data_IF_608858110256
#
_entry.id   IF_608858110256
#
_cell.length_a   1.000
_cell.length_b   1.000
_cell.length_c   1.000
_cell.angle_alpha   90.00
_cell.angle_beta   90.00
_cell.angle_gamma   90.00
#
_symmetry.space_group_name_H-M   'P 1'
#
loop_
_entity.id
_entity.type
_entity.pdbx_description
1 polymer ?
#
# COMPACT_ATOMS: atom_id res chain seq x y z
N UNK A 1 -13.37 23.38 10.73
CA UNK A 1 -14.28 23.07 11.98
C UNK A 1 -15.70 23.96 12.55
N UNK A 2 -14.78 25.26 12.95
CA UNK A 2 -15.57 26.45 13.25
C UNK A 2 -16.87 26.88 12.62
N UNK A 3 -17.04 26.69 11.50
CA UNK A 3 -18.10 26.67 10.54
C UNK A 3 -19.36 26.08 10.54
N UNK A 4 -18.51 24.60 11.02
CA UNK A 4 -19.64 23.37 11.18
C UNK A 4 -20.24 23.31 12.55
N UNK A 5 -19.73 24.63 13.71
CA UNK A 5 -20.33 24.20 14.80
C UNK A 5 -19.54 23.17 15.82
N UNK A 6 -18.25 22.86 15.25
CA UNK A 6 -17.73 21.64 15.40
C UNK A 6 -16.66 22.28 17.12
N UNK A 7 -16.76 21.65 17.98
CA UNK A 7 -15.59 22.04 18.52
C UNK A 7 -14.73 21.68 18.74
N UNK A 8 -13.31 22.25 18.93
CA UNK A 8 -11.71 21.43 18.84
C UNK A 8 -11.30 22.09 19.86
N UNK A 9 -10.65 21.19 20.94
CA UNK A 9 -9.90 21.37 22.03
C UNK A 9 -8.13 20.74 21.19
N UNK A 10 -7.07 22.00 22.02
CA UNK A 10 -6.01 21.62 22.15
C UNK A 10 -5.65 21.15 23.34
N UNK A 11 -5.19 19.53 22.50
CA UNK A 11 -4.75 18.68 24.07
C UNK A 11 -3.45 18.48 24.53
N UNK A 12 -2.66 19.07 23.05
CA UNK A 12 -0.91 18.78 23.53
C UNK A 12 -0.28 19.38 22.28
N UNK A 13 1.01 19.01 21.99
CA UNK A 13 1.97 19.31 21.12
C UNK A 13 3.14 18.51 20.73
N UNK A 14 3.22 18.51 19.38
CA UNK A 14 4.96 17.46 19.23
C UNK A 14 5.82 17.95 20.13
N UNK A 15 6.92 17.64 20.67
CA UNK A 15 7.92 17.99 20.96
C UNK A 15 8.68 17.11 20.29
N UNK A 16 10.29 17.72 20.24
CA UNK A 16 11.19 16.23 19.90
C UNK A 16 12.03 15.72 21.20
N UNK A 17 12.30 14.49 20.94
CA UNK A 17 12.74 13.72 22.01
C UNK A 17 12.27 11.97 22.15
N UNK A 18 12.36 11.57 23.09
CA UNK A 18 12.23 10.60 23.70
C UNK A 18 10.85 10.67 24.96
N UNK A 19 10.55 11.30 24.95
CA UNK A 19 9.59 11.81 25.79
C UNK A 19 7.91 11.50 25.78
N UNK A 20 6.91 11.13 26.54
CA UNK A 20 5.92 11.15 26.43
C UNK A 20 5.20 11.82 27.41
N UNK A 21 4.74 13.11 27.83
CA UNK A 21 4.19 13.42 28.98
C UNK A 21 3.25 14.13 28.99
N UNK A 22 2.20 13.36 29.78
CA UNK A 22 0.75 13.84 30.18
C UNK A 22 0.81 14.79 31.65
N UNK A 23 0.06 15.92 31.00
CA UNK A 23 -0.36 16.84 32.50
C UNK A 23 -2.03 17.13 32.73
N UNK A 24 -1.94 16.88 34.26
CA UNK A 24 -3.29 16.90 34.30
C UNK A 24 -3.22 17.90 35.97
N UNK A 25 -3.36 19.63 35.59
CA UNK A 25 -3.57 20.31 36.67
C UNK A 25 -1.78 20.39 36.76
N UNK A 26 -1.30 19.84 38.44
CA UNK A 26 0.14 20.72 38.86
C UNK A 26 0.62 18.77 38.65
N UNK A 27 -0.22 18.09 38.47
CA UNK A 27 0.50 16.21 37.94
C UNK A 27 0.78 16.19 36.70
N UNK A 28 2.27 15.38 36.42
CA UNK A 28 2.43 14.95 35.46
C UNK A 28 2.99 13.61 35.47
N UNK A 29 3.15 12.81 34.14
CA UNK A 29 3.56 11.68 34.07
C UNK A 29 4.64 11.46 32.99
N UNK A 30 5.11 11.04 33.22
CA UNK A 30 6.52 11.38 32.28
C UNK A 30 7.33 9.66 31.65
N UNK A 31 7.17 9.45 30.43
CA UNK A 31 7.23 8.31 29.78
C UNK A 31 8.44 8.16 28.77
N UNK A 32 9.42 7.50 28.53
CA UNK A 32 10.22 6.94 27.56
C UNK A 32 9.54 6.05 26.42
N UNK A 33 9.23 6.84 25.07
CA UNK A 33 8.95 6.35 23.96
C UNK A 33 9.14 5.05 23.70
N UNK A 34 10.70 4.89 23.68
CA UNK A 34 11.31 3.76 23.51
C UNK A 34 11.46 2.88 24.44
N UNK A 35 11.20 2.94 25.51
CA UNK A 35 10.39 1.58 27.29
C UNK A 35 8.97 1.52 26.35
N UNK A 36 8.33 2.55 26.24
CA UNK A 36 6.70 2.02 25.69
C UNK A 36 6.87 0.94 25.01
N UNK A 37 7.69 1.47 23.86
CA UNK A 37 7.41 0.65 22.59
C UNK A 37 8.25 -0.67 22.99
N UNK A 38 9.25 -0.78 23.31
CA UNK A 38 9.71 -2.39 23.92
C UNK A 38 8.59 -3.14 24.57
N UNK A 39 7.82 -2.21 25.47
CA UNK A 39 7.13 -3.38 26.25
C UNK A 39 5.87 -3.71 25.37
N UNK A 40 5.48 -2.97 24.58
CA UNK A 40 4.58 -3.20 23.97
C UNK A 40 4.82 -4.27 22.88
N UNK A 41 5.90 -4.11 22.46
CA UNK A 41 6.43 -5.11 21.14
C UNK A 41 6.90 -6.19 21.95
N UNK A 42 6.75 -6.76 23.24
CA UNK A 42 7.69 -7.63 23.61
C UNK A 42 7.53 -8.71 23.10
N UNK A 43 5.85 -9.17 22.93
CA UNK A 43 5.25 -10.73 22.74
C UNK A 43 5.38 -10.64 21.49
N UNK A 44 5.39 -9.80 20.48
CA UNK A 44 5.53 -9.73 19.36
C UNK A 44 7.05 -10.29 18.87
N UNK A 45 8.19 -10.11 19.53
CA UNK A 45 9.44 -10.04 19.61
C UNK A 45 9.69 -12.19 19.93
N UNK A 46 8.73 -12.40 20.88
CA UNK A 46 9.00 -13.45 21.48
C UNK A 46 8.33 -13.95 20.37
N UNK A 47 7.25 -14.11 19.98
CA UNK A 47 6.66 -15.01 19.12
C UNK A 47 7.88 -14.81 17.72
N UNK A 48 8.16 -13.97 17.34
CA UNK A 48 9.12 -14.00 16.20
C UNK A 48 10.60 -14.14 16.44
N UNK A 49 10.78 -14.87 17.43
CA UNK A 49 11.88 -15.40 17.98
C UNK A 49 12.19 -16.88 17.67
N UNK A 50 10.62 -17.64 17.78
CA UNK A 50 10.75 -18.86 17.30
C UNK A 50 10.26 -19.10 16.07
N UNK A 51 10.08 -18.27 14.79
CA UNK A 51 9.61 -18.20 14.03
C UNK A 51 10.97 -17.90 13.18
N UNK A 52 11.74 -17.41 13.41
CA UNK A 52 12.98 -16.59 12.71
C UNK A 52 14.21 -17.55 12.62
N UNK A 53 15.16 -17.40 12.02
CA UNK A 53 16.26 -17.52 12.17
C UNK A 53 17.30 -17.02 13.33
N UNK A 54 18.23 -17.87 14.06
CA UNK A 54 18.51 -17.75 15.59
C UNK A 54 19.46 -15.98 14.96
N UNK A 55 18.74 -15.10 16.47
CA UNK A 55 19.88 -13.46 15.76
C UNK A 55 18.56 -12.56 15.08
N UNK A 56 17.59 -13.08 13.84
CA UNK A 56 17.13 -11.80 13.61
C UNK A 56 16.36 -11.49 14.30
N UNK A 57 15.23 -11.97 14.97
CA UNK A 57 14.40 -11.20 15.90
C UNK A 57 15.07 -10.49 16.82
N UNK A 58 16.00 -10.91 17.57
CA UNK A 58 16.50 -9.62 18.05
C UNK A 58 17.63 -8.42 17.67
N UNK A 59 17.90 -8.49 16.09
CA UNK A 59 18.39 -7.66 15.53
C UNK A 59 17.36 -7.11 15.10
N UNK A 60 16.36 -6.93 14.72
CA UNK A 60 15.22 -6.54 14.31
C UNK A 60 14.44 -5.88 15.62
N UNK A 61 13.88 -6.38 16.30
CA UNK A 61 13.94 -5.40 18.03
C UNK A 61 15.14 -4.69 18.24
N UNK A 62 16.38 -5.06 18.14
CA UNK A 62 17.34 -3.44 18.47
C UNK A 62 17.47 -2.79 17.30
N UNK A 63 17.18 -2.85 16.32
CA UNK A 63 18.02 -1.87 15.31
C UNK A 63 16.83 -1.01 14.96
N UNK A 64 14.81 -1.06 15.04
CA UNK A 64 13.99 0.08 15.20
C UNK A 64 15.03 1.59 15.11
N UNK A 65 15.35 1.28 16.46
CA UNK A 65 16.01 2.55 16.85
C UNK A 65 16.57 3.11 15.80
N UNK A 66 17.80 2.80 15.25
CA UNK A 66 18.12 3.12 14.20
C UNK A 66 17.77 3.23 12.87
N UNK A 67 16.47 2.78 12.54
CA UNK A 67 15.60 2.85 11.36
C UNK A 67 15.72 4.79 10.70
N UNK A 68 16.88 5.56 10.74
CA UNK A 68 15.99 6.58 10.15
C UNK A 68 15.37 7.03 8.68
N UNK A 69 14.02 7.60 8.93
CA UNK A 69 13.56 7.83 7.21
C UNK A 69 14.56 8.65 6.94
N UNK A 70 15.03 7.77 5.69
CA UNK A 70 15.70 8.53 4.50
C UNK A 70 14.62 8.31 2.84
N UNK A 71 14.69 9.15 2.98
CA UNK A 71 13.83 9.59 1.51
C UNK A 71 14.49 10.93 0.78
N UNK A 72 14.54 10.97 -0.20
CA UNK A 72 14.87 12.15 -0.99
C UNK A 72 13.73 12.50 -2.35
N UNK A 73 13.28 13.69 -2.22
CA UNK A 73 11.62 14.11 -3.38
C UNK A 73 12.84 14.12 -4.59
N UNK A 74 12.18 13.96 -5.16
CA UNK A 74 12.57 14.08 -6.86
C UNK A 74 13.09 15.44 -7.12
N UNK A 75 14.03 16.27 -7.40
CA UNK A 75 13.85 17.19 -7.55
C UNK A 75 12.86 18.31 -8.35
N UNK A 76 12.18 17.96 -8.93
CA UNK A 76 10.88 18.25 -9.37
C UNK A 76 9.77 18.07 -8.90
N UNK A 77 9.64 18.02 -7.96
CA UNK A 77 8.63 17.64 -6.83
C UNK A 77 8.26 18.79 -6.20
N UNK A 78 7.10 19.63 -6.35
CA UNK A 78 6.62 20.62 -5.58
C UNK A 78 5.79 20.79 -4.46
N UNK A 79 5.21 19.37 -4.53
CA UNK A 79 3.99 19.14 -3.34
C UNK A 79 2.41 19.62 -3.98
N UNK A 80 2.56 19.92 -5.15
CA UNK A 80 1.45 20.04 -6.05
C UNK A 80 0.81 18.92 -6.93
N UNK A 81 -0.44 18.38 -6.89
CA UNK A 81 -0.94 17.70 -8.05
C UNK A 81 -0.14 18.04 -9.28
N UNK A 82 0.02 16.93 -9.94
CA UNK A 82 0.54 17.36 -11.64
C UNK A 82 -0.44 17.72 -12.49
N UNK A 83 0.23 18.52 -13.33
CA UNK A 83 -0.96 18.95 -14.13
C UNK A 83 -1.00 17.92 -15.67
N UNK A 84 -2.05 17.80 -15.82
CA UNK A 84 -2.72 16.74 -16.75
C UNK A 84 -2.58 17.41 -17.80
N UNK A 85 -1.38 17.24 -19.09
CA UNK A 85 -1.42 17.44 -20.20
C UNK A 85 -2.49 16.08 -21.20
N UNK A 86 -3.59 16.87 -21.44
CA UNK A 86 -4.99 16.27 -22.35
C UNK A 86 -4.43 16.10 -23.40
N UNK A 87 -3.42 16.44 -24.17
CA UNK A 87 -3.37 16.75 -26.13
C UNK A 87 -2.00 15.67 -26.44
N UNK A 88 -1.60 14.71 -25.02
CA UNK A 88 -0.52 13.97 -25.14
C UNK A 88 -1.29 12.51 -25.52
N UNK A 89 -0.96 11.67 -26.03
CA UNK A 89 -1.28 10.24 -26.04
C UNK A 89 -0.72 9.43 -24.68
N UNK A 90 -1.77 9.37 -23.90
CA UNK A 90 -1.19 8.19 -22.68
C UNK A 90 -1.10 6.62 -23.30
N UNK A 91 0.01 6.31 -22.36
CA UNK A 91 -0.49 5.20 -22.11
C UNK A 91 -1.94 4.15 -21.72
N UNK A 92 -1.58 3.01 -21.35
CA UNK A 92 -2.79 2.53 -21.03
C UNK A 92 -2.32 1.73 -19.81
N UNK A 93 -2.96 1.61 -18.93
CA UNK A 93 -3.00 0.99 -17.52
C UNK A 93 -4.35 -0.13 -16.68
N UNK A 94 -4.19 -1.25 -16.92
CA UNK A 94 -5.23 -2.05 -16.37
C UNK A 94 -4.79 -2.03 -14.64
N UNK A 95 -5.76 -1.48 -14.10
CA UNK A 95 -6.36 -2.28 -12.78
C UNK A 95 -6.81 -3.56 -12.90
N UNK A 96 -6.16 -4.18 -12.38
CA UNK A 96 -6.92 -5.79 -12.11
C UNK A 96 -7.38 -5.81 -11.04
N UNK A 97 -8.50 -6.05 -10.52
CA UNK A 97 -9.10 -6.48 -9.25
C UNK A 97 -9.99 -7.87 -9.62
N UNK A 98 -10.37 -8.67 -8.29
CA UNK A 98 -11.61 -9.88 -8.02
C UNK A 98 -12.17 -9.06 -7.00
N UNK A 99 -13.02 -10.15 -6.69
CA UNK A 99 -14.12 -10.17 -5.84
C UNK A 99 -12.98 -9.80 -4.03
N UNK A 100 -13.78 -8.81 -3.57
CA UNK A 100 -13.33 -8.85 -2.19
C UNK A 100 -12.00 -7.70 -2.14
N UNK A 101 -11.31 -7.58 -3.50
CA UNK A 101 -10.07 -6.48 -3.14
C UNK A 101 -10.86 -4.94 -3.47
N UNK A 102 -9.70 -4.32 -2.95
CA UNK A 102 -10.23 -3.13 -2.48
C UNK A 102 -9.03 -1.96 -2.95
N UNK A 103 -9.22 -0.70 -2.79
CA UNK A 103 -8.36 0.54 -3.55
C UNK A 103 -8.13 0.19 -4.73
N UNK A 104 -8.96 0.18 -5.25
CA UNK A 104 -8.73 -0.10 -6.87
C UNK A 104 -9.19 1.64 -7.47
N UNK A 105 -10.04 2.14 -6.94
CA UNK A 105 -10.01 3.86 -7.20
C UNK A 105 -9.14 4.70 -6.75
N UNK A 106 -8.51 4.58 -5.79
CA UNK A 106 -6.89 5.05 -5.30
C UNK A 106 -6.34 4.65 -6.45
N UNK A 107 -5.35 3.42 -6.86
CA UNK A 107 -4.76 2.88 -7.75
C UNK A 107 -5.45 3.60 -9.24
N UNK A 108 -6.54 3.51 -9.15
CA UNK A 108 -6.70 3.97 -10.72
C UNK A 108 -6.35 5.83 -10.46
N UNK A 109 -6.61 6.32 -9.66
CA UNK A 109 -6.52 7.76 -9.79
C UNK A 109 -4.93 7.99 -9.55
N UNK A 110 -4.14 7.35 -8.66
CA UNK A 110 -2.91 7.35 -8.76
C UNK A 110 -2.49 7.46 -10.26
N UNK A 111 -2.67 6.42 -11.10
CA UNK A 111 -2.07 6.10 -12.29
C UNK A 111 -2.44 7.25 -13.37
N UNK A 112 -3.93 7.32 -13.61
CA UNK A 112 -4.38 8.73 -14.12
C UNK A 112 -3.64 9.97 -13.73
N UNK A 113 -3.39 10.14 -12.18
CA UNK A 113 -1.81 11.47 -11.88
C UNK A 113 -0.88 10.98 -12.64
N UNK A 114 -0.32 9.82 -12.73
CA UNK A 114 1.09 9.12 -13.25
C UNK A 114 1.00 9.57 -14.50
N UNK A 115 -0.12 9.71 -15.21
CA UNK A 115 0.22 10.16 -16.86
C UNK A 115 -0.70 8.93 -17.86
N UNK A 116 -1.55 7.67 -17.14
CA UNK A 116 -1.77 6.84 -17.53
C UNK A 116 -3.24 7.20 -18.06
N UNK A 117 -3.88 6.40 -19.04
CA UNK A 117 -5.22 5.91 -19.36
C UNK A 117 -5.49 4.44 -18.49
N UNK A 118 -6.47 4.66 -17.62
CA UNK A 118 -6.87 3.92 -16.63
C UNK A 118 -8.10 3.19 -16.97
N UNK A 119 -8.18 1.51 -17.34
CA UNK A 119 -9.19 0.78 -17.44
C UNK A 119 -9.42 -0.31 -16.27
N UNK A 120 -10.16 -0.41 -15.95
CA UNK A 120 -10.78 -1.28 -14.57
C UNK A 120 -10.79 -2.75 -15.47
N UNK A 121 -9.88 -3.82 -14.94
CA UNK A 121 -10.25 -4.71 -15.18
C UNK A 121 -10.22 -6.20 -14.23
N UNK A 122 -11.99 -6.48 -14.26
CA UNK A 122 -12.30 -7.88 -13.12
C UNK A 122 -11.67 -8.62 -13.92
N UNK A 123 -10.89 -9.73 -13.10
CA UNK A 123 -10.71 -11.01 -13.26
C UNK A 123 -11.75 -11.79 -14.24
N UNK A 124 -13.10 -12.00 -14.18
CA UNK A 124 -14.05 -12.32 -15.19
C UNK A 124 -14.11 -11.73 -16.15
N UNK A 125 -13.36 -10.58 -16.65
CA UNK A 125 -12.99 -9.93 -17.97
C UNK A 125 -11.97 -10.92 -18.55
N UNK A 126 -11.10 -11.30 -17.80
CA UNK A 126 -9.81 -12.18 -18.17
C UNK A 126 -10.25 -13.25 -18.56
N UNK A 127 -11.01 -14.09 -17.63
CA UNK A 127 -11.20 -15.14 -17.58
C UNK A 127 -12.46 -15.57 -19.03
N UNK A 128 -13.48 -14.87 -19.32
CA UNK A 128 -14.33 -14.70 -20.21
C UNK A 128 -13.78 -14.54 -21.45
N UNK A 129 -12.82 -13.82 -21.66
CA UNK A 129 -12.05 -13.58 -23.13
C UNK A 129 -12.52 -11.99 -23.36
N UNK A 130 -13.42 -10.94 -22.41
CA UNK A 130 -13.52 -9.97 -22.94
C UNK A 130 -12.52 -8.88 -22.61
N UNK A 131 -11.39 -9.04 -22.21
CA UNK A 131 -10.31 -8.58 -21.97
C UNK A 131 -9.15 -9.32 -22.46
N UNK A 132 -8.28 -9.21 -23.33
CA UNK A 132 -7.20 -9.51 -23.60
C UNK A 132 -5.66 -9.21 -23.19
N UNK A 133 -6.12 -7.88 -22.45
CA UNK A 133 -4.40 -6.55 -22.07
C UNK A 133 -3.47 -6.38 -23.65
N UNK A 134 -4.15 -6.57 -24.54
CA UNK A 134 -3.12 -6.18 -25.60
C UNK A 134 -3.14 -4.78 -26.26
N UNK A 135 -3.86 -4.03 -25.51
CA UNK A 135 -3.66 -2.31 -25.29
C UNK A 135 -3.16 -2.10 -24.50
N UNK A 136 -3.07 -2.87 -23.18
CA UNK A 136 -2.22 -1.71 -22.47
C UNK A 136 -0.57 -2.53 -22.10
N UNK A 137 0.14 -1.19 -21.49
CA UNK A 137 1.48 -1.03 -21.11
C UNK A 137 1.87 -1.17 -19.74
N UNK A 138 0.69 -1.18 -18.89
CA UNK A 138 0.82 -1.67 -17.13
C UNK A 138 -0.15 -1.73 -16.51
N UNK A 139 0.24 -3.05 -15.56
CA UNK A 139 -0.64 -3.33 -14.71
C UNK A 139 -0.43 -3.31 -14.03
N UNK A 140 -1.91 -2.96 -12.66
CA UNK A 140 -1.69 -2.19 -11.50
C UNK A 140 -2.46 -3.81 -10.62
N UNK A 141 -2.26 -4.49 -9.89
CA UNK A 141 -3.06 -5.51 -9.14
C UNK A 141 -3.53 -4.98 -7.83
N UNK A 142 -4.43 -4.91 -7.35
CA UNK A 142 -5.15 -4.26 -6.04
C UNK A 142 -5.21 -4.76 -5.18
N UNK A 143 -4.94 -4.69 -3.89
CA UNK A 143 -4.90 -5.37 -2.74
C UNK A 143 -6.14 -5.92 -2.17
N UNK A 144 -6.27 -6.28 -0.88
CA UNK A 144 -8.00 -7.28 -0.61
C UNK A 144 -7.71 -8.47 -0.16
N UNK A 145 -8.66 -8.55 0.81
CA UNK A 145 -9.06 -9.84 0.71
C UNK A 145 -10.16 -10.73 -0.10
N UNK A 146 -9.01 -11.07 -1.47
CA UNK A 146 -9.88 -11.35 -2.59
C UNK A 146 -10.36 -12.81 -2.46
N UNK A 147 -11.31 -13.27 -2.67
CA UNK A 147 -11.98 -14.42 -2.77
C UNK A 147 -12.41 -15.11 -0.79
N UNK A 148 -12.80 -13.90 -0.13
CA UNK A 148 -13.08 -14.19 1.13
C UNK A 148 -11.47 -15.04 1.88
N UNK A 149 -10.21 -14.64 1.47
CA UNK A 149 -8.96 -14.79 1.46
C UNK A 149 -9.11 -16.77 1.95
N UNK A 150 -9.82 -17.16 1.43
CA UNK A 150 -9.92 -18.48 1.11
C UNK A 150 -8.45 -19.43 0.27
N UNK A 151 -7.61 -19.77 1.11
CA UNK A 151 -5.98 -20.18 0.63
C UNK A 151 -5.15 -18.91 0.46
N UNK A 152 -5.26 -17.71 1.48
CA UNK A 152 -4.40 -16.86 1.16
C UNK A 152 -5.50 -15.73 -0.02
N UNK A 153 -5.29 -14.44 -0.08
CA UNK A 153 -5.99 -13.72 -1.09
C UNK A 153 -5.17 -13.52 -2.57
N UNK A 154 -4.22 -14.00 -2.66
CA UNK A 154 -3.81 -13.88 -4.26
C UNK A 154 -3.50 -15.23 -4.46
N UNK A 155 -3.51 -15.99 -4.06
CA UNK A 155 -3.96 -17.67 -4.57
C UNK A 155 -4.96 -17.93 -5.42
N UNK A 156 -5.72 -17.09 -5.04
CA UNK A 156 -7.13 -17.24 -6.02
C UNK A 156 -7.14 -16.58 -7.73
N UNK A 157 -6.15 -15.73 -7.37
CA UNK A 157 -5.86 -15.28 -8.74
C UNK A 157 -4.53 -15.65 -9.33
N UNK A 158 -3.89 -16.52 -8.74
CA UNK A 158 -2.85 -17.06 -9.14
C UNK A 158 -3.05 -18.37 -10.06
N UNK A 159 -4.42 -19.06 -9.28
CA UNK A 159 -4.84 -20.26 -9.94
C UNK A 159 -5.90 -19.64 -11.10
N UNK A 160 -6.56 -18.41 -11.18
CA UNK A 160 -7.33 -17.97 -12.56
C UNK A 160 -5.97 -18.01 -13.32
N UNK A 161 -5.10 -17.17 -13.16
CA UNK A 161 -4.46 -16.91 -14.19
C UNK A 161 -3.44 -18.12 -14.96
N UNK A 162 -3.21 -19.36 -13.90
CA UNK A 162 -2.25 -20.55 -14.26
C UNK A 162 -3.27 -21.48 -14.88
N UNK A 163 -4.36 -21.62 -14.32
CA UNK A 163 -4.91 -22.30 -14.96
C UNK A 163 -6.76 -22.16 -15.92
N UNK A 164 -6.78 -21.01 -16.06
CA UNK A 164 -7.67 -20.80 -16.85
C UNK A 164 -6.82 -20.44 -18.28
N UNK A 165 -7.23 -20.96 -19.41
CA UNK A 165 -6.37 -20.37 -20.79
C UNK A 165 -6.94 -18.84 -21.17
N UNK A 166 -8.14 -18.80 -21.42
CA UNK A 166 -8.00 -17.09 -21.65
C UNK A 166 -7.30 -16.12 -21.03
N UNK A 167 -7.39 -16.33 -19.75
CA UNK A 167 -6.37 -15.11 -18.92
C UNK A 167 -4.89 -15.46 -18.55
N UNK A 168 -4.64 -17.19 -18.87
CA UNK A 168 -2.97 -17.62 -18.69
C UNK A 168 -2.65 -16.81 -20.30
N UNK A 169 -3.46 -16.95 -21.45
CA UNK A 169 -2.94 -16.48 -22.36
C UNK A 169 -2.74 -14.68 -22.78
N UNK A 170 -3.56 -14.28 -22.22
CA UNK A 170 -3.62 -12.61 -21.56
C UNK A 170 -2.54 -12.21 -21.37
N UNK A 171 -2.49 -12.66 -20.16
CA UNK A 171 -1.21 -12.63 -19.15
C UNK A 171 0.05 -12.70 -19.60
N UNK A 172 0.39 -13.94 -20.37
CA UNK A 172 1.65 -14.48 -21.18
C UNK A 172 2.16 -13.85 -22.58
N UNK A 173 1.10 -13.19 -23.19
CA UNK A 173 0.77 -12.51 -24.38
C UNK A 173 1.84 -10.77 -23.81
N UNK A 174 1.13 -10.37 -23.26
CA UNK A 174 1.95 -9.08 -22.20
C UNK A 174 3.01 -9.27 -21.71
N UNK A 175 3.62 -10.05 -20.41
CA UNK A 175 4.62 -10.22 -20.90
C UNK A 175 5.76 -10.48 -21.91
N UNK A 176 5.34 -11.01 -23.05
CA UNK A 176 5.96 -10.93 -24.33
C UNK A 176 6.03 -9.75 -25.07
N UNK A 177 5.67 -8.99 -24.58
CA UNK A 177 5.30 -7.31 -25.71
C UNK A 177 6.84 -6.44 -25.01
N UNK A 178 7.03 -5.97 -26.18
CA UNK A 178 8.40 -4.74 -25.87
C UNK A 178 7.70 -3.51 -25.16
N UNK A 179 6.76 -3.69 -25.14
CA UNK A 179 6.13 -1.83 -24.70
C UNK A 179 5.50 -2.20 -23.45
N UNK A 180 5.48 -2.92 -22.77
CA UNK A 180 5.03 -3.42 -21.36
C UNK A 180 6.01 -3.19 -20.39
#
# INVERSE_FOLDING_TARGET
FAQHNIEIFKIGSAIDGDAFTVINGEDSLTFSISTLRDTWFKTSFLLDSKQSKNGMAQERFDNYKNQKLQFTFPSHFDGKLPVIDGSKPRPKAAIIREKGSNSEREMANAMFLAGFDVKDVHMTDLISGRETLEDIQFIGAVGGFSNSDVLGSAKGWAGAFLYNEKANTALKNFYKREDT
#
